data_IF_490320699503
#
_entry.id   IF_490320699503
#
_cell.length_a   1.000
_cell.length_b   1.000
_cell.length_c   1.000
_cell.angle_alpha   90.00
_cell.angle_beta   90.00
_cell.angle_gamma   90.00
#
_symmetry.space_group_name_H-M   'P 1'
#
loop_
_entity.id
_entity.type
_entity.pdbx_description
1 polymer ?
#
# COMPACT_ATOMS: atom_id res chain seq x y z
N UNK A 1 -28.09 98.96 -47.04
CA UNK A 1 -26.76 98.05 -46.11
C UNK A 1 -27.18 97.92 -44.99
N UNK A 2 -28.28 97.16 -44.56
CA UNK A 2 -28.06 96.19 -43.44
C UNK A 2 -27.11 96.93 -42.37
N UNK A 3 -27.58 96.26 -41.14
CA UNK A 3 -28.51 96.02 -40.13
C UNK A 3 -27.99 96.19 -38.71
N UNK A 4 -28.58 97.45 -37.98
CA UNK A 4 -29.11 97.03 -36.52
C UNK A 4 -29.00 95.74 -35.83
N UNK A 5 -27.71 95.34 -35.24
CA UNK A 5 -27.63 94.30 -34.21
C UNK A 5 -28.73 94.18 -33.06
N UNK A 6 -29.72 93.67 -33.21
CA UNK A 6 -30.68 93.07 -31.73
C UNK A 6 -30.07 92.18 -31.27
N UNK A 7 -29.10 92.21 -30.11
CA UNK A 7 -28.80 91.36 -28.87
C UNK A 7 -30.00 90.99 -28.07
N UNK A 8 -30.27 89.79 -28.48
CA UNK A 8 -31.07 89.50 -27.29
C UNK A 8 -30.92 88.54 -25.91
N UNK A 9 -31.25 88.90 -25.48
CA UNK A 9 -30.07 88.79 -23.98
C UNK A 9 -30.35 87.11 -23.75
N UNK A 10 -29.23 86.28 -23.55
CA UNK A 10 -29.26 84.85 -22.97
C UNK A 10 -30.28 84.38 -21.71
N UNK A 11 -30.75 84.33 -21.15
CA UNK A 11 -32.03 84.15 -20.47
C UNK A 11 -32.55 82.75 -20.37
N UNK A 12 -31.97 81.57 -20.68
CA UNK A 12 -32.68 80.26 -20.35
C UNK A 12 -31.38 79.13 -20.20
N UNK A 13 -30.75 79.08 -19.03
CA UNK A 13 -29.86 78.16 -18.30
C UNK A 13 -30.47 77.55 -17.11
N UNK A 14 -31.34 78.15 -15.84
CA UNK A 14 -32.09 78.06 -15.02
C UNK A 14 -33.15 76.83 -14.91
N UNK A 15 -33.60 76.19 -15.85
CA UNK A 15 -34.89 75.69 -15.72
C UNK A 15 -34.43 73.79 -16.13
N UNK A 16 -33.28 73.40 -16.71
CA UNK A 16 -32.98 72.03 -16.80
C UNK A 16 -32.31 71.71 -15.49
N UNK A 17 -31.89 72.28 -14.31
CA UNK A 17 -30.96 71.60 -13.46
C UNK A 17 -32.01 71.48 -12.40
N UNK A 18 -33.71 72.50 -12.31
CA UNK A 18 -34.35 72.43 -11.27
C UNK A 18 -35.41 71.14 -11.69
N UNK A 19 -35.35 71.30 -12.97
CA UNK A 19 -36.23 70.01 -14.01
C UNK A 19 -35.40 68.67 -13.54
N UNK A 20 -34.28 68.73 -13.63
CA UNK A 20 -34.06 67.33 -13.73
C UNK A 20 -33.43 66.72 -11.87
N UNK A 21 -33.32 67.72 -10.97
CA UNK A 21 -34.07 67.65 -9.64
C UNK A 21 -35.13 66.99 -9.36
N UNK A 22 -36.28 68.06 -9.82
CA UNK A 22 -37.64 67.37 -9.84
C UNK A 22 -37.82 65.89 -10.04
N UNK A 23 -37.32 65.45 -11.16
CA UNK A 23 -37.50 63.96 -12.49
C UNK A 23 -36.91 63.24 -11.08
N UNK A 24 -35.49 63.39 -10.69
CA UNK A 24 -34.31 62.65 -9.88
C UNK A 24 -34.96 62.38 -8.31
N UNK A 25 -35.57 63.19 -7.98
CA UNK A 25 -36.83 63.37 -6.87
C UNK A 25 -37.89 62.51 -6.90
N UNK A 26 -38.70 62.92 -7.69
CA UNK A 26 -39.60 61.96 -8.51
C UNK A 26 -39.44 59.96 -8.45
N UNK A 27 -38.59 60.23 -9.69
CA UNK A 27 -37.93 58.96 -10.06
C UNK A 27 -37.25 58.09 -8.26
N UNK A 28 -37.02 59.08 -7.49
CA UNK A 28 -36.42 58.08 -5.85
C UNK A 28 -37.54 57.85 -5.53
N UNK A 29 -38.80 58.58 -5.33
CA UNK A 29 -39.33 58.96 -4.59
C UNK A 29 -41.01 57.26 -4.64
N UNK A 30 -40.75 57.15 -6.47
CA UNK A 30 -41.41 56.07 -7.04
C UNK A 30 -40.83 55.03 -7.10
N UNK A 31 -39.54 55.13 -7.19
CA UNK A 31 -38.75 53.97 -6.94
C UNK A 31 -38.00 53.05 -5.79
N UNK A 32 -38.37 54.18 -4.62
CA UNK A 32 -38.37 53.76 -3.32
C UNK A 32 -39.15 52.96 -2.87
N UNK A 33 -40.02 52.79 -3.56
CA UNK A 33 -41.68 52.20 -3.14
C UNK A 33 -41.67 50.62 -3.58
N UNK A 34 -41.55 50.56 -4.92
CA UNK A 34 -41.22 49.30 -5.19
C UNK A 34 -39.21 48.79 -5.41
N UNK A 35 -38.58 49.50 -4.96
CA UNK A 35 -37.43 49.00 -5.06
C UNK A 35 -37.39 48.40 -3.40
N UNK A 36 -38.25 49.06 -2.56
CA UNK A 36 -38.45 48.32 -1.05
C UNK A 36 -38.78 46.85 -0.91
N UNK A 37 -40.03 46.83 -1.95
CA UNK A 37 -40.72 45.16 -2.03
C UNK A 37 -39.60 44.10 -3.06
N UNK A 38 -38.85 45.04 -3.52
CA UNK A 38 -38.10 44.10 -4.60
C UNK A 38 -36.79 43.50 -3.57
N UNK A 39 -36.32 44.67 -2.46
CA UNK A 39 -35.08 44.85 -1.64
C UNK A 39 -35.62 43.17 -0.68
N UNK A 40 -37.20 43.66 -0.39
CA UNK A 40 -37.85 42.50 0.50
C UNK A 40 -37.72 40.58 0.09
N UNK A 41 -37.78 40.88 -0.89
CA UNK A 41 -37.58 39.53 -1.76
C UNK A 41 -36.35 39.07 -2.51
N UNK A 42 -35.44 40.00 -2.43
CA UNK A 42 -34.33 39.76 -2.46
C UNK A 42 -33.12 39.16 -1.54
N UNK A 43 -33.68 40.20 0.09
CA UNK A 43 -33.03 39.72 1.48
C UNK A 43 -33.40 37.78 1.94
N UNK A 44 -34.96 37.28 1.30
CA UNK A 44 -35.45 36.76 1.57
C UNK A 44 -35.13 35.24 0.68
N UNK A 45 -34.55 36.01 -0.66
CA UNK A 45 -34.08 34.86 -1.61
C UNK A 45 -32.59 34.89 -1.19
N UNK A 46 -32.05 35.91 -0.71
CA UNK A 46 -30.36 35.47 -0.77
C UNK A 46 -30.33 34.37 0.51
N UNK A 47 -31.19 34.48 1.61
CA UNK A 47 -31.34 33.77 3.06
C UNK A 47 -31.53 32.15 2.82
N UNK A 48 -32.85 31.63 1.83
CA UNK A 48 -32.95 30.74 1.18
C UNK A 48 -31.60 30.31 0.06
N UNK A 49 -30.64 30.72 -0.65
CA UNK A 49 -29.71 30.76 -1.23
C UNK A 49 -28.60 30.49 -0.47
N UNK A 50 -27.91 30.95 0.58
CA UNK A 50 -27.28 30.74 2.01
C UNK A 50 -27.43 29.44 2.38
N UNK A 51 -29.01 29.05 3.05
CA UNK A 51 -29.78 28.01 3.27
C UNK A 51 -29.33 26.43 2.28
N UNK A 52 -28.99 26.75 1.23
CA UNK A 52 -29.27 25.64 -0.02
C UNK A 52 -27.89 25.42 -0.64
N UNK A 53 -26.96 26.60 -0.27
CA UNK A 53 -25.76 26.40 -0.60
C UNK A 53 -24.63 26.34 0.61
N UNK A 54 -24.81 26.63 1.77
CA UNK A 54 -24.83 25.69 3.45
C UNK A 54 -25.06 24.19 3.35
N UNK A 55 -26.07 23.60 2.76
CA UNK A 55 -26.37 22.21 2.78
C UNK A 55 -25.14 21.61 1.57
N UNK A 56 -25.50 22.31 0.77
CA UNK A 56 -24.66 21.68 -0.47
C UNK A 56 -22.69 21.64 -0.67
N UNK A 57 -22.33 22.45 0.69
CA UNK A 57 -21.16 22.30 1.68
C UNK A 57 -20.66 21.57 2.44
N UNK A 58 -22.16 21.77 3.39
CA UNK A 58 -22.06 20.64 4.36
C UNK A 58 -21.97 19.05 4.06
N UNK A 59 -22.79 19.09 2.98
CA UNK A 59 -22.61 17.13 1.83
C UNK A 59 -21.73 17.10 1.45
N UNK A 60 -20.23 18.34 0.93
CA UNK A 60 -19.14 18.26 -0.10
C UNK A 60 -18.10 17.86 1.46
N UNK A 61 -18.48 18.92 2.60
CA UNK A 61 -17.24 18.46 3.23
C UNK A 61 -17.75 16.84 4.04
N UNK A 62 -18.56 17.04 4.61
CA UNK A 62 -19.26 15.26 4.81
C UNK A 62 -18.32 14.07 4.02
N UNK A 63 -18.63 14.32 2.46
CA UNK A 63 -17.89 13.23 1.72
C UNK A 63 -16.55 13.16 1.63
N UNK A 64 -15.51 14.97 1.46
CA UNK A 64 -14.14 14.72 1.78
C UNK A 64 -14.01 14.08 3.14
N UNK A 65 -14.49 14.01 4.45
CA UNK A 65 -14.22 13.44 5.24
C UNK A 65 -13.92 12.24 5.07
N UNK A 66 -14.83 10.98 4.33
CA UNK A 66 -15.25 9.95 4.50
C UNK A 66 -13.56 9.82 2.97
N UNK A 67 -13.33 10.50 2.12
CA UNK A 67 -12.58 10.02 1.45
C UNK A 67 -11.02 10.35 2.36
N UNK A 68 -11.10 11.47 2.75
CA UNK A 68 -9.61 11.84 3.52
C UNK A 68 -9.64 10.13 4.71
N UNK A 69 -10.84 9.81 5.25
CA UNK A 69 -10.82 8.86 5.86
C UNK A 69 -10.27 7.54 5.44
N UNK A 70 -10.64 7.16 3.80
CA UNK A 70 -10.37 5.84 3.18
C UNK A 70 -8.69 6.57 2.73
N UNK A 71 -8.30 7.30 2.60
CA UNK A 71 -7.05 7.77 2.31
C UNK A 71 -6.28 7.61 3.40
N UNK A 72 -6.49 7.67 4.51
CA UNK A 72 -5.60 7.03 6.03
C UNK A 72 -5.67 6.01 6.22
N UNK A 73 -6.61 4.99 5.66
CA UNK A 73 -6.77 3.31 5.90
C UNK A 73 -5.99 3.27 4.76
N UNK A 74 -5.77 3.71 3.49
CA UNK A 74 -4.97 3.33 2.42
C UNK A 74 -3.21 2.82 3.13
N UNK A 75 -3.07 4.33 3.59
CA UNK A 75 -1.72 4.58 4.22
C UNK A 75 -1.36 3.52 5.42
N UNK A 76 -2.23 3.44 5.91
CA UNK A 76 -1.73 2.36 6.62
C UNK A 76 -1.46 1.08 6.40
N UNK A 77 -2.28 0.41 5.24
CA UNK A 77 -2.23 -0.60 4.35
C UNK A 77 -0.81 -0.48 3.69
N UNK A 78 -0.17 0.61 2.89
CA UNK A 78 0.92 0.52 2.51
C UNK A 78 1.94 0.64 3.31
N UNK A 79 1.67 0.89 4.45
CA UNK A 79 2.98 0.93 6.20
C UNK A 79 2.84 -0.33 6.10
N UNK A 80 1.85 -1.28 6.72
CA UNK A 80 1.87 -2.85 6.80
C UNK A 80 2.55 -3.75 5.82
N UNK A 81 2.30 -3.34 4.29
CA UNK A 81 2.87 -3.79 3.01
C UNK A 81 4.52 -3.12 3.99
N UNK A 82 4.78 -2.29 3.71
CA UNK A 82 6.04 -2.23 4.02
C UNK A 82 7.13 -3.21 4.93
N UNK A 83 6.47 -3.05 6.02
CA UNK A 83 7.03 -4.29 7.22
C UNK A 83 7.03 -5.49 6.88
N UNK A 84 5.92 -6.05 5.95
CA UNK A 84 5.80 -7.29 5.46
C UNK A 84 6.74 -7.47 4.15
N UNK A 85 7.10 -6.97 3.26
CA UNK A 85 8.22 -6.54 2.48
C UNK A 85 9.61 -6.96 3.19
N UNK A 86 9.54 -6.00 4.25
CA UNK A 86 11.27 -6.41 5.28
C UNK A 86 11.43 -7.52 5.55
N UNK A 87 10.43 -7.82 6.15
CA UNK A 87 10.03 -9.52 6.79
C UNK A 87 10.73 -10.49 5.49
N UNK A 88 10.18 -10.42 4.23
CA UNK A 88 10.22 -11.24 3.36
C UNK A 88 12.07 -10.82 2.83
N UNK A 89 12.40 -9.84 2.73
CA UNK A 89 13.57 -9.43 2.34
C UNK A 89 14.89 -9.98 3.13
N UNK A 90 14.16 -10.43 4.62
CA UNK A 90 14.85 -10.87 5.41
C UNK A 90 15.19 -12.25 5.46
N UNK A 91 13.91 -12.69 5.17
CA UNK A 91 14.13 -14.14 4.97
C UNK A 91 14.76 -14.40 3.74
N UNK A 92 14.44 -13.88 2.65
CA UNK A 92 15.69 -14.20 1.51
C UNK A 92 16.55 -14.42 1.78
N UNK A 93 17.35 -13.24 2.61
CA UNK A 93 18.74 -13.20 3.03
C UNK A 93 18.98 -14.66 3.55
N UNK A 94 18.51 -14.95 4.62
CA UNK A 94 18.62 -15.95 5.55
C UNK A 94 18.51 -17.30 4.53
N UNK A 95 17.75 -17.54 3.03
CA UNK A 95 17.91 -18.25 2.40
C UNK A 95 19.14 -18.75 1.62
N UNK A 96 19.36 -17.61 1.11
CA UNK A 96 20.71 -17.29 0.39
C UNK A 96 21.92 -17.96 1.13
N UNK A 97 22.06 -17.62 2.19
CA UNK A 97 22.85 -18.29 3.24
C UNK A 97 23.16 -19.51 3.27
N UNK A 98 21.58 -19.76 3.85
CA UNK A 98 21.95 -21.79 4.04
C UNK A 98 21.94 -22.12 2.27
N UNK A 99 21.85 -21.60 1.21
CA UNK A 99 22.16 -22.25 0.11
C UNK A 99 23.56 -22.25 -0.45
N UNK A 100 24.50 -21.10 0.31
CA UNK A 100 25.44 -20.94 -0.01
C UNK A 100 27.14 -22.05 0.92
N UNK A 101 26.18 -22.09 2.35
CA UNK A 101 26.42 -23.54 3.26
C UNK A 101 26.08 -24.57 2.55
N UNK A 102 24.73 -24.91 2.03
CA UNK A 102 24.73 -25.81 1.75
C UNK A 102 25.50 -26.21 0.44
N UNK A 103 26.09 -25.29 -0.70
CA UNK A 103 26.87 -25.49 -1.65
C UNK A 103 28.66 -26.04 -1.04
N UNK A 104 29.12 -25.00 -0.31
CA UNK A 104 30.34 -25.44 0.38
C UNK A 104 30.02 -26.44 1.49
N UNK A 105 29.10 -27.81 1.36
CA UNK A 105 29.19 -28.62 2.22
C UNK A 105 29.19 -30.12 0.95
N UNK A 106 28.26 -29.54 -0.46
CA UNK A 106 28.25 -30.11 -1.38
C UNK A 106 29.32 -30.34 -1.98
N UNK A 107 30.60 -29.08 -2.10
CA UNK A 107 32.05 -29.25 -2.59
C UNK A 107 32.79 -30.38 -1.59
N UNK A 108 32.60 -30.07 -0.85
CA UNK A 108 33.44 -31.05 0.74
C UNK A 108 33.18 -32.47 -0.25
N UNK A 109 31.63 -32.95 0.14
CA UNK A 109 31.26 -33.87 -0.08
C UNK A 109 31.86 -34.96 -1.05
N UNK A 110 31.54 -34.14 -2.56
CA UNK A 110 31.99 -34.21 -3.75
C UNK A 110 33.76 -34.51 -3.63
N UNK A 111 34.44 -34.23 -2.85
CA UNK A 111 35.95 -33.98 -2.68
C UNK A 111 35.80 -35.12 -2.18
N UNK A 112 35.20 -35.49 -0.95
CA UNK A 112 35.29 -36.83 -0.55
C UNK A 112 35.29 -38.01 -0.94
N UNK A 113 34.08 -37.68 -1.86
CA UNK A 113 33.77 -38.78 -2.86
C UNK A 113 34.57 -39.42 -3.83
N UNK A 114 35.29 -38.38 -4.23
CA UNK A 114 36.83 -38.23 -4.94
C UNK A 114 37.92 -39.19 -4.55
N UNK A 115 38.11 -38.85 -3.26
CA UNK A 115 39.42 -39.45 -2.47
C UNK A 115 38.94 -40.74 -2.41
N UNK A 116 37.61 -41.27 -2.08
CA UNK A 116 36.71 -42.65 -1.83
C UNK A 116 37.15 -43.50 -2.95
N UNK A 117 37.09 -42.69 -3.90
CA UNK A 117 37.33 -43.91 -5.02
C UNK A 117 38.77 -43.61 -5.96
N UNK A 118 39.54 -42.89 -5.35
CA UNK A 118 40.79 -43.45 -5.31
C UNK A 118 41.57 -44.38 -4.49
N UNK A 119 40.82 -44.50 -3.43
CA UNK A 119 41.45 -45.73 -2.42
C UNK A 119 41.32 -47.16 -3.17
N UNK A 120 42.59 -48.32 -2.83
CA UNK A 120 42.07 -48.87 -2.89
C UNK A 120 41.10 -49.95 -2.71
N UNK A 121 40.56 -51.17 -3.64
CA UNK A 121 39.51 -51.57 -3.07
C UNK A 121 39.05 -52.12 -1.54
N UNK A 122 40.54 -52.51 -1.47
CA UNK A 122 40.44 -53.49 -0.15
C UNK A 122 40.37 -52.08 0.99
N UNK A 123 40.71 -51.04 0.98
CA UNK A 123 40.65 -50.05 1.97
C UNK A 123 39.19 -49.33 2.08
N UNK A 124 38.41 -49.27 0.84
CA UNK A 124 37.05 -48.68 0.79
C UNK A 124 35.89 -49.47 1.21
N UNK A 125 36.32 -51.05 1.21
CA UNK A 125 35.39 -51.59 2.08
C UNK A 125 35.40 -51.92 2.89
N UNK A 126 36.61 -51.89 3.57
CA UNK A 126 37.19 -51.11 5.29
C UNK A 126 36.09 -49.65 5.43
N UNK A 127 36.65 -49.48 5.09
CA UNK A 127 36.03 -48.03 5.50
C UNK A 127 34.60 -47.94 5.36
N UNK A 128 33.49 -48.02 4.10
CA UNK A 128 32.12 -48.43 4.07
C UNK A 128 31.91 -49.46 5.22
N UNK A 129 32.72 -50.50 5.74
CA UNK A 129 31.98 -51.51 6.85
C UNK A 129 32.34 -50.93 8.01
N UNK A 130 33.20 -49.84 8.50
CA UNK A 130 33.42 -49.18 9.43
C UNK A 130 31.94 -48.31 9.69
N UNK A 131 31.83 -47.36 8.31
CA UNK A 131 30.45 -46.58 8.49
C UNK A 131 29.24 -47.41 8.74
N UNK A 132 29.04 -48.60 8.06
CA UNK A 132 27.71 -49.67 8.13
C UNK A 132 27.35 -49.89 9.43
N UNK A 133 28.50 -50.16 10.29
CA UNK A 133 28.83 -50.44 11.45
C UNK A 133 28.13 -49.28 12.73
N UNK A 134 29.16 -48.26 12.28
CA UNK A 134 28.30 -46.89 12.93
C UNK A 134 27.08 -46.49 12.24
N UNK A 135 26.53 -46.96 11.30
CA UNK A 135 24.83 -46.52 10.94
C UNK A 135 24.11 -47.66 12.02
N UNK A 136 24.83 -49.01 11.93
CA UNK A 136 23.73 -50.11 12.98
C UNK A 136 23.64 -49.58 14.58
N UNK A 137 24.95 -48.94 15.06
CA UNK A 137 24.66 -48.40 16.35
C UNK A 137 23.84 -47.00 16.20
N UNK A 138 24.00 -46.64 15.25
CA UNK A 138 22.80 -45.22 15.28
C UNK A 138 21.48 -45.58 15.22
N UNK A 139 21.20 -46.71 14.34
CA UNK A 139 19.99 -47.32 14.32
C UNK A 139 19.51 -48.33 15.24
N UNK A 140 20.51 -48.74 15.78
CA UNK A 140 20.10 -49.26 17.40
C UNK A 140 19.58 -48.43 18.45
N UNK A 141 20.40 -47.12 18.34
CA UNK A 141 20.01 -46.44 19.35
C UNK A 141 18.14 -45.53 18.97
N UNK A 142 17.78 -45.31 17.56
CA UNK A 142 17.01 -44.74 17.25
C UNK A 142 15.81 -45.99 17.58
N UNK A 143 15.78 -47.11 17.26
CA UNK A 143 14.78 -48.02 18.00
C UNK A 143 14.47 -48.48 19.06
N UNK A 144 15.33 -48.13 20.33
CA UNK A 144 14.72 -48.17 21.41
C UNK A 144 14.13 -46.49 21.57
N UNK A 145 13.83 -45.46 20.65
CA UNK A 145 13.03 -44.38 20.82
C UNK A 145 11.36 -44.54 20.10
N UNK A 146 11.51 -45.47 18.96
CA UNK A 146 10.44 -45.64 18.14
C UNK A 146 8.97 -46.28 18.69
N UNK A 147 8.43 -45.86 17.92
CA UNK A 147 6.66 -46.96 18.04
C UNK A 147 6.85 -47.68 17.51
N UNK A 148 5.80 -49.24 17.31
CA UNK A 148 5.48 -50.18 16.87
C UNK A 148 5.50 -50.59 15.41
N UNK A 149 4.57 -49.42 15.12
CA UNK A 149 5.19 -48.87 13.06
C UNK A 149 5.91 -48.94 12.96
N UNK A 150 6.72 -47.85 13.61
CA UNK A 150 8.16 -47.78 12.61
C UNK A 150 9.24 -48.50 12.87
N UNK A 151 8.87 -49.10 14.39
CA UNK A 151 10.38 -50.35 14.57
C UNK A 151 10.21 -51.65 13.67
N UNK A 152 8.94 -51.87 12.52
CA UNK A 152 8.89 -52.60 11.62
C UNK A 152 9.69 -52.17 10.24
N UNK A 153 9.63 -51.11 10.42
CA UNK A 153 10.84 -50.57 8.65
C UNK A 153 12.44 -50.64 9.54
N UNK A 154 12.27 -50.26 10.65
CA UNK A 154 13.45 -49.95 11.18
C UNK A 154 14.28 -51.36 11.10
N UNK A 155 13.54 -52.14 11.70
CA UNK A 155 14.22 -53.57 11.60
C UNK A 155 14.54 -53.97 9.80
N UNK A 156 13.70 -53.84 8.86
CA UNK A 156 13.98 -54.22 7.82
C UNK A 156 14.99 -53.14 7.32
N UNK A 157 15.48 -52.58 7.88
CA UNK A 157 16.95 -51.23 7.33
C UNK A 157 17.95 -52.17 8.03
N UNK A 158 17.93 -52.77 9.42
CA UNK A 158 18.92 -53.54 9.85
C UNK A 158 18.98 -54.94 9.39
N UNK A 159 18.19 -55.17 8.84
CA UNK A 159 18.66 -56.59 7.88
C UNK A 159 19.26 -56.36 6.70
N UNK A 160 18.39 -55.31 6.13
CA UNK A 160 19.76 -55.13 4.97
C UNK A 160 21.10 -54.74 4.75
N UNK A 161 21.03 -53.55 6.25
CA UNK A 161 22.70 -53.09 6.81
C UNK A 161 23.36 -54.48 7.08
N UNK A 162 22.94 -55.45 8.12
CA UNK A 162 23.98 -56.89 8.00
C UNK A 162 23.88 -57.63 6.84
N UNK A 163 23.24 -57.47 6.15
CA UNK A 163 23.27 -58.74 4.43
C UNK A 163 23.90 -58.17 3.95
N UNK A 164 24.27 -56.65 3.84
CA UNK A 164 25.25 -55.77 2.65
C UNK A 164 26.66 -55.84 2.97
N UNK A 165 26.49 -55.30 5.15
CA UNK A 165 28.11 -56.27 5.61
C UNK A 165 28.72 -58.03 5.22
N UNK A 166 27.78 -58.51 5.40
CA UNK A 166 28.19 -59.81 4.97
C UNK A 166 28.83 -60.23 3.57
N UNK A 167 28.17 -59.42 2.74
CA UNK A 167 28.27 -59.24 1.14
C UNK A 167 29.90 -58.38 1.05
N UNK A 168 30.05 -57.19 1.48
CA UNK A 168 31.28 -56.76 1.45
C UNK A 168 32.32 -56.99 1.98
N UNK A 169 32.14 -58.08 3.18
CA UNK A 169 33.27 -58.88 3.81
C UNK A 169 33.67 -60.40 3.19
N UNK A 170 32.92 -60.60 2.30
CA UNK A 170 33.39 -61.56 0.95
C UNK A 170 34.42 -60.94 -0.01
#
# INVERSE_FOLDING_TARGET
MSQAENVTPIQDYKTDEATQEAIAQEVMSSAGNDMGKVAIYISLLSVVLLMVFYFGLSQNITKLGEEVEALAGLRQDVSAMGTRLDGVSSRLRTTDQAVDALNGKMGTMETRVVELEKLPAKTRKMVIVNDLNAIGGKLGFIGGQLDAGQAAKLEQAQKLLKALEADLAK
#
